data_IF_546043583938
#
_entry.id   IF_546043583938
#
_cell.length_a   1.000
_cell.length_b   1.000
_cell.length_c   1.000
_cell.angle_alpha   90.00
_cell.angle_beta   90.00
_cell.angle_gamma   90.00
#
_symmetry.space_group_name_H-M   'P 1'
#
loop_
_entity.id
_entity.type
_entity.pdbx_description
1 polymer ?
#
# COMPACT_ATOMS: atom_id res chain seq x y z
N UNK A 1 -18.80 -1.95 11.61
CA UNK A 1 -18.69 -1.39 10.00
C UNK A 1 -17.67 -0.92 9.70
N UNK A 2 -16.66 -1.04 8.14
CA UNK A 2 -15.86 -0.81 7.94
C UNK A 2 -16.01 -0.23 6.50
N UNK A 3 -15.56 1.06 6.31
CA UNK A 3 -14.93 2.15 5.37
C UNK A 3 -13.90 2.27 4.51
N UNK A 4 -14.43 2.73 3.36
CA UNK A 4 -12.31 2.90 2.70
C UNK A 4 -12.86 4.62 2.16
N UNK A 5 -12.10 5.00 2.58
CA UNK A 5 -11.87 6.48 2.89
C UNK A 5 -10.75 7.40 2.39
N UNK A 6 -10.55 8.87 1.91
CA UNK A 6 -9.23 9.42 2.20
C UNK A 6 -9.07 9.67 3.32
N UNK A 7 -7.66 9.23 4.09
CA UNK A 7 -7.12 9.72 4.96
C UNK A 7 -7.15 11.16 5.80
N UNK A 8 -7.07 11.06 7.16
CA UNK A 8 -7.46 12.53 7.63
C UNK A 8 -5.98 12.42 8.61
N UNK A 9 -5.66 14.00 9.03
CA UNK A 9 -4.81 13.93 9.85
C UNK A 9 -4.69 12.76 11.24
N UNK A 10 -5.98 12.69 11.78
CA UNK A 10 -6.33 12.29 13.16
C UNK A 10 -5.93 10.48 12.42
N UNK A 11 -5.64 9.70 10.97
CA UNK A 11 -5.35 8.28 10.94
C UNK A 11 -3.87 8.18 11.04
N UNK A 12 -3.46 9.29 10.81
CA UNK A 12 -1.55 8.95 11.13
C UNK A 12 -0.95 8.11 12.22
N UNK A 13 -1.55 8.08 13.21
CA UNK A 13 -0.82 7.10 14.19
C UNK A 13 -1.40 5.62 13.68
N UNK A 14 -2.39 5.54 13.43
CA UNK A 14 -3.10 4.61 13.04
C UNK A 14 -2.61 3.80 11.76
N UNK A 15 -2.13 4.33 10.86
CA UNK A 15 -1.51 3.80 9.69
C UNK A 15 -0.54 3.81 9.77
N UNK A 16 0.38 4.56 10.88
CA UNK A 16 2.14 4.17 11.48
C UNK A 16 1.79 2.78 12.09
N UNK A 17 0.53 1.65 12.87
CA UNK A 17 0.98 1.33 13.48
C UNK A 17 0.53 -0.20 12.48
N UNK A 18 -0.74 0.18 11.47
CA UNK A 18 -0.60 -1.04 10.19
C UNK A 18 0.36 -1.07 10.02
N UNK A 19 1.33 -0.25 9.62
CA UNK A 19 2.91 -0.28 8.56
C UNK A 19 4.05 -1.01 9.34
N UNK A 20 3.87 -0.82 10.79
CA UNK A 20 4.77 -1.36 11.83
C UNK A 20 4.34 -2.96 11.83
N UNK A 21 3.31 -3.26 12.32
CA UNK A 21 2.49 -4.39 12.17
C UNK A 21 2.93 -5.27 11.19
N UNK A 22 2.21 -4.66 9.87
CA UNK A 22 2.40 -5.44 8.83
C UNK A 22 3.96 -6.20 8.15
N UNK A 23 4.32 -4.79 8.69
CA UNK A 23 6.22 -5.04 7.81
C UNK A 23 6.78 -6.33 8.88
N UNK A 24 6.44 -5.86 10.51
CA UNK A 24 6.74 -7.01 11.74
C UNK A 24 6.48 -8.75 11.31
N UNK A 25 5.39 -8.65 10.67
CA UNK A 25 4.91 -9.54 9.99
C UNK A 25 5.33 -10.51 8.93
N UNK A 26 5.22 -9.87 7.86
CA UNK A 26 5.39 -9.77 6.67
C UNK A 26 7.16 -10.27 6.64
N UNK A 27 7.43 -9.74 7.02
CA UNK A 27 9.02 -9.83 6.53
C UNK A 27 10.07 -10.35 7.58
N UNK A 28 9.53 -10.94 8.78
CA UNK A 28 9.83 -11.61 9.85
C UNK A 28 11.26 -11.77 9.59
N UNK A 29 11.26 -12.67 8.80
CA UNK A 29 12.58 -13.72 8.01
C UNK A 29 13.18 -13.30 6.32
N UNK A 30 12.89 -12.09 6.59
CA UNK A 30 13.20 -11.51 4.60
C UNK A 30 14.00 -10.72 5.17
N UNK A 31 13.81 -9.57 6.08
CA UNK A 31 14.75 -7.90 6.51
C UNK A 31 15.49 -8.30 8.43
N UNK A 32 16.56 -7.43 7.90
CA UNK A 32 17.33 -7.82 9.45
C UNK A 32 16.29 -7.69 10.32
N UNK A 33 16.09 -8.63 11.64
CA UNK A 33 15.52 -8.27 12.86
C UNK A 33 16.08 -6.63 12.93
N UNK A 34 16.92 -6.44 13.71
CA UNK A 34 17.06 -5.03 13.89
C UNK A 34 16.81 -3.73 13.31
N UNK A 35 16.75 -4.19 11.99
CA UNK A 35 15.81 -3.23 11.45
C UNK A 35 14.49 -3.17 11.79
N UNK A 36 13.59 -4.31 11.73
CA UNK A 36 12.33 -4.48 11.79
C UNK A 36 11.93 -3.57 13.29
N UNK A 37 13.35 -3.94 13.96
CA UNK A 37 12.69 -3.68 15.60
C UNK A 37 12.83 -2.20 15.69
N UNK A 38 13.89 -1.64 14.90
CA UNK A 38 13.70 -0.19 14.55
C UNK A 38 12.36 0.92 14.55
N UNK A 39 11.91 0.10 13.66
CA UNK A 39 10.83 0.74 12.73
C UNK A 39 10.19 1.81 14.32
N UNK A 40 9.73 3.05 14.07
CA UNK A 40 8.78 3.95 15.17
C UNK A 40 7.50 4.04 14.53
N UNK A 41 6.76 4.01 15.36
CA UNK A 41 5.37 4.23 14.90
C UNK A 41 5.53 5.87 15.03
N UNK A 42 5.92 6.15 15.87
CA UNK A 42 5.79 8.12 16.18
C UNK A 42 6.72 9.06 14.91
N UNK A 43 7.85 8.22 14.23
CA UNK A 43 8.24 8.47 12.97
C UNK A 43 7.75 8.68 12.08
N UNK A 44 6.57 6.95 11.29
CA UNK A 44 6.08 7.08 10.62
C UNK A 44 4.59 7.77 10.69
N UNK A 45 4.13 7.82 11.65
CA UNK A 45 2.91 8.81 12.18
C UNK A 45 3.10 10.06 11.40
N UNK A 46 4.49 10.83 11.72
CA UNK A 46 4.87 12.09 11.11
C UNK A 46 4.68 12.14 9.49
N UNK A 47 5.49 11.26 9.26
CA UNK A 47 5.55 11.22 7.52
C UNK A 47 4.46 10.62 7.07
N UNK A 48 3.64 10.16 7.82
CA UNK A 48 2.31 10.03 7.08
C UNK A 48 1.25 11.31 7.19
N UNK A 49 1.48 11.55 8.13
CA UNK A 49 0.88 13.30 8.41
C UNK A 49 1.25 14.35 7.46
N UNK A 50 2.76 14.03 7.37
CA UNK A 50 2.84 15.20 5.85
C UNK A 50 2.23 14.90 4.62
N UNK A 51 2.26 13.64 4.12
CA UNK A 51 1.97 13.43 3.47
C UNK A 51 -0.11 13.68 3.02
N UNK A 52 -0.33 13.43 3.89
CA UNK A 52 -1.93 13.85 4.54
C UNK A 52 -1.77 15.18 4.05
N UNK A 53 -0.84 16.29 4.90
CA UNK A 53 -1.10 17.33 4.48
C UNK A 53 -0.82 17.83 3.46
N UNK A 54 0.14 17.15 2.25
CA UNK A 54 0.77 17.57 1.29
C UNK A 54 -0.74 17.04 0.15
N UNK A 55 -1.53 16.33 0.52
CA UNK A 55 -3.15 15.90 -0.19
C UNK A 55 -2.47 14.68 -1.35
N UNK A 56 -1.42 14.00 -0.58
CA UNK A 56 -1.23 12.80 -1.39
C UNK A 56 -1.68 11.76 -1.69
N UNK A 57 -2.27 10.59 -2.13
CA UNK A 57 -3.16 9.72 -2.46
C UNK A 57 -2.92 8.79 -1.10
N UNK A 58 -3.55 9.00 -0.03
CA UNK A 58 -3.73 8.50 1.08
C UNK A 58 -5.17 7.86 1.21
N UNK A 59 -5.32 6.26 1.51
CA UNK A 59 -6.43 5.81 1.88
C UNK A 59 -6.45 5.10 2.85
N UNK A 60 -7.55 4.88 3.35
CA UNK A 60 -7.73 3.66 4.76
C UNK A 60 -8.76 2.66 4.86
N UNK A 61 -8.66 2.12 4.70
CA UNK A 61 -9.92 1.38 5.59
C UNK A 61 -10.48 1.24 7.44
N UNK A 62 -10.83 1.85 7.54
CA UNK A 62 -11.39 2.76 9.18
C UNK A 62 -12.69 1.93 9.29
N UNK A 63 -11.97 1.20 10.89
CA UNK A 63 -13.62 0.15 11.56
C UNK A 63 -13.82 1.48 12.40
N UNK A 64 -15.15 1.30 12.47
CA UNK A 64 -16.17 2.32 13.25
C UNK A 64 -17.18 1.09 14.27
N UNK A 65 -16.95 1.29 14.79
CA UNK A 65 -18.04 1.08 16.49
C UNK A 65 -17.61 -0.73 17.20
N UNK A 66 -16.82 -0.75 16.36
CA UNK A 66 -16.47 -1.86 17.47
C UNK A 66 -15.09 -1.69 18.23
N UNK A 67 -15.03 -2.26 19.69
CA UNK A 67 -14.07 -1.29 21.14
C UNK A 67 -12.92 -2.53 21.03
N UNK A 68 -13.23 -3.53 19.95
CA UNK A 68 -12.44 -4.61 20.22
C UNK A 68 -10.90 -4.46 19.20
N UNK A 69 -11.58 -4.05 17.98
CA UNK A 69 -10.87 -3.71 16.71
C UNK A 69 -10.08 -2.60 16.72
N UNK A 70 -9.04 -2.08 16.01
CA UNK A 70 -8.34 -1.01 16.04
C UNK A 70 -8.88 0.07 14.99
N UNK A 71 -8.72 1.44 15.35
CA UNK A 71 -9.65 2.03 14.13
C UNK A 71 -9.10 2.19 13.05
N UNK A 72 -7.70 1.78 12.56
CA UNK A 72 -7.09 1.29 11.22
C UNK A 72 -6.76 0.51 10.85
N UNK A 73 -7.64 -0.47 9.81
CA UNK A 73 -7.53 -1.99 9.68
C UNK A 73 -6.37 -2.02 8.92
N UNK A 74 -6.20 -1.41 7.46
CA UNK A 74 -5.45 -0.99 6.56
C UNK A 74 -5.24 0.37 5.71
N UNK A 75 -4.30 0.42 4.65
CA UNK A 75 -4.19 1.66 4.02
C UNK A 75 -3.51 1.75 2.62
N UNK A 76 -3.62 2.36 1.52
CA UNK A 76 -2.68 2.72 0.58
C UNK A 76 -2.27 4.06 0.49
N UNK A 77 -1.23 4.04 -0.33
CA UNK A 77 -0.74 5.38 -0.78
C UNK A 77 -0.36 5.29 -2.34
N UNK A 78 -1.08 6.42 -3.27
CA UNK A 78 -0.40 6.37 -4.60
C UNK A 78 -0.21 7.58 -4.70
N UNK A 79 0.61 8.26 -6.09
CA UNK A 79 1.44 9.24 -6.47
C UNK A 79 1.42 8.97 -7.77
N UNK A 80 1.17 10.11 -8.36
CA UNK A 80 1.01 10.36 -10.04
C UNK A 80 3.02 10.47 -10.22
N UNK A 81 3.63 9.57 -11.18
CA UNK A 81 4.78 9.59 -11.40
C UNK A 81 5.55 10.59 -12.80
N UNK A 82 6.31 11.63 -12.25
CA UNK A 82 6.68 12.61 -13.65
C UNK A 82 7.48 11.77 -14.62
N UNK A 83 8.23 10.70 -14.23
CA UNK A 83 8.94 10.20 -15.05
C UNK A 83 8.77 8.37 -15.19
N UNK A 84 7.64 8.42 -15.67
CA UNK A 84 6.98 6.99 -15.80
C UNK A 84 7.60 5.78 -16.74
N UNK A 85 8.74 5.73 -16.30
CA UNK A 85 9.51 4.44 -17.02
C UNK A 85 8.52 2.93 -17.24
N UNK A 86 7.78 2.78 -15.94
CA UNK A 86 6.93 1.71 -15.39
C UNK A 86 5.29 1.50 -15.15
N UNK A 87 5.03 3.22 -15.29
CA UNK A 87 3.49 3.76 -15.53
C UNK A 87 3.74 5.61 -14.94
N UNK A 88 2.06 5.73 -15.21
CA UNK A 88 2.26 7.54 -15.16
C UNK A 88 1.69 7.58 -13.52
N UNK A 89 1.67 6.61 -12.63
CA UNK A 89 0.86 6.16 -11.27
C UNK A 89 1.72 5.23 -10.77
N UNK A 90 2.05 4.89 -9.07
CA UNK A 90 2.73 4.47 -8.44
C UNK A 90 1.96 4.03 -7.01
N UNK A 91 1.32 2.87 -7.14
CA UNK A 91 0.63 2.51 -5.55
C UNK A 91 2.13 1.93 -5.00
N UNK A 92 2.47 3.06 -3.98
CA UNK A 92 3.51 2.89 -3.09
C UNK A 92 3.53 2.29 -2.04
N UNK A 93 2.21 1.84 -1.38
CA UNK A 93 2.04 1.17 -0.20
C UNK A 93 0.87 0.81 -0.61
N UNK A 94 0.68 -0.65 0.34
CA UNK A 94 -1.07 -1.03 0.52
C UNK A 94 -0.29 -2.44 1.75
N UNK A 95 -1.26 -2.06 2.98
CA UNK A 95 -1.20 -2.97 3.89
C UNK A 95 -2.26 -3.09 4.32
N UNK A 96 -3.05 -4.47 5.00
CA UNK A 96 -3.61 -4.80 5.56
C UNK A 96 -3.36 -5.38 7.13
N UNK A 97 -4.07 -5.43 8.09
CA UNK A 97 -3.52 -5.99 9.37
C UNK A 97 -4.02 -7.19 8.98
N UNK A 98 -3.36 -8.33 9.15
CA UNK A 98 -3.31 -10.02 9.41
C UNK A 98 -4.33 -10.64 9.53
N UNK A 99 -5.43 -9.99 10.69
CA UNK A 99 -6.50 -10.23 11.58
C UNK A 99 -7.59 -9.81 10.55
N UNK A 100 -7.34 -9.01 9.29
CA UNK A 100 -8.48 -8.58 8.79
C UNK A 100 -8.25 -8.62 6.88
N UNK A 101 -7.25 -9.62 6.86
CA UNK A 101 -6.90 -9.99 5.44
C UNK A 101 -8.24 -10.79 4.68
N UNK A 102 -8.39 -11.37 3.46
CA UNK A 102 -9.51 -12.19 3.00
C UNK A 102 -10.65 -11.62 3.35
N UNK A 103 -10.96 -10.73 3.43
CA UNK A 103 -12.23 -9.69 3.87
C UNK A 103 -12.21 -8.12 2.44
N UNK A 104 -11.37 -8.69 1.32
CA UNK A 104 -11.49 -7.71 -0.09
C UNK A 104 -10.78 -6.45 0.51
N UNK A 105 -10.59 -5.95 1.63
CA UNK A 105 -10.03 -4.69 1.86
C UNK A 105 -9.28 -4.40 1.49
N UNK A 106 -8.14 -4.72 0.83
CA UNK A 106 -7.30 -4.72 0.07
C UNK A 106 -7.46 -4.25 -1.48
N UNK A 107 -8.51 -5.36 -1.80
CA UNK A 107 -8.82 -4.77 -3.57
C UNK A 107 -9.54 -3.21 -3.12
N UNK A 108 -10.09 -3.63 -2.61
CA UNK A 108 -11.08 -2.06 -2.33
C UNK A 108 -9.93 -0.85 -2.20
N UNK A 109 -8.86 -0.86 -1.04
CA UNK A 109 -7.92 -0.06 -1.10
C UNK A 109 -7.16 0.24 -2.60
N UNK A 110 -6.57 -0.82 -3.28
CA UNK A 110 -6.65 -0.67 -4.58
C UNK A 110 -7.08 -0.03 -5.34
N UNK A 111 -8.47 -0.22 -5.54
CA UNK A 111 -9.55 0.40 -6.57
C UNK A 111 -9.37 2.27 -6.03
N UNK A 112 -9.47 2.21 -4.48
CA UNK A 112 -9.54 3.67 -4.57
C UNK A 112 -7.99 4.45 -4.73
N UNK A 113 -6.82 3.45 -4.75
CA UNK A 113 -5.61 4.03 -5.34
C UNK A 113 -5.60 4.66 -6.82
N UNK A 114 -6.24 3.03 -7.49
CA UNK A 114 -6.45 3.17 -9.16
C UNK A 114 -7.26 4.89 -9.19
N UNK A 115 -8.40 4.72 -8.79
CA UNK A 115 -9.69 5.56 -9.02
C UNK A 115 -9.08 7.28 -8.52
N UNK A 116 -7.92 7.83 -7.54
CA UNK A 116 -7.29 8.58 -7.33
C UNK A 116 -6.34 9.06 -8.66
N UNK A 117 -5.41 7.98 -8.59
CA UNK A 117 -4.36 8.02 -10.14
C UNK A 117 -5.46 8.40 -11.33
N UNK A 118 -6.18 8.04 -11.26
CA UNK A 118 -7.10 8.16 -12.90
C UNK A 118 -7.86 9.65 -12.79
N UNK A 119 -7.76 10.06 -11.36
CA UNK A 119 -8.85 11.68 -11.00
C UNK A 119 -7.56 12.26 -11.20
N UNK A 120 -5.91 12.26 -11.03
CA UNK A 120 -4.62 13.00 -11.65
C UNK A 120 -4.34 12.97 -12.53
N UNK A 121 -5.08 12.01 -14.15
CA UNK A 121 -5.31 11.95 -15.16
C UNK A 121 -4.11 10.96 -15.92
N UNK A 122 -3.78 9.68 -14.80
CA UNK A 122 -3.03 8.84 -15.21
C UNK A 122 -3.33 7.45 -15.53
N UNK A 123 -2.94 7.35 -17.01
CA UNK A 123 -4.08 6.30 -17.59
C UNK A 123 -2.88 4.51 -17.53
N UNK A 124 -2.19 4.64 -16.78
CA UNK A 124 -1.14 3.36 -16.22
C UNK A 124 -0.97 3.51 -15.06
N UNK A 125 -1.13 2.56 -14.05
CA UNK A 125 -0.19 2.36 -12.51
C UNK A 125 0.33 1.21 -13.02
N UNK A 126 1.48 1.39 -11.31
CA UNK A 126 2.20 -0.12 -11.30
C UNK A 126 2.73 0.27 -9.82
N UNK A 127 2.94 -0.77 -9.21
CA UNK A 127 3.31 -0.99 -7.86
C UNK A 127 4.78 -2.13 -7.72
N UNK A 128 5.09 -1.96 -6.86
CA UNK A 128 6.68 -2.60 -6.52
C UNK A 128 5.86 -3.70 -5.21
N UNK A 129 6.58 -4.83 -5.41
CA UNK A 129 6.63 -5.66 -3.98
C UNK A 129 7.95 -6.60 -3.97
N UNK A 130 8.14 -6.58 -2.48
CA UNK A 130 9.36 -7.48 -2.60
C UNK A 130 9.13 -9.04 -3.29
N UNK A 131 10.23 -9.53 -3.55
CA UNK A 131 10.01 -10.95 -4.62
C UNK A 131 9.57 -12.24 -3.40
N UNK A 132 9.98 -12.02 -2.26
CA UNK A 132 9.18 -12.91 -1.03
C UNK A 132 8.18 -12.38 -0.37
N UNK A 133 7.26 -11.33 -0.68
CA UNK A 133 6.14 -11.22 -0.43
C UNK A 133 4.85 -11.80 -1.05
N UNK A 134 4.39 -12.50 -0.39
CA UNK A 134 2.76 -13.86 -1.14
C UNK A 134 2.47 -12.58 -2.01
N UNK A 135 2.13 -10.76 -1.04
CA UNK A 135 0.87 -10.55 -1.79
C UNK A 135 1.61 -9.79 -3.65
N UNK A 136 2.50 -10.49 -4.22
CA UNK A 136 2.74 -10.93 -5.63
C UNK A 136 1.55 -11.28 -6.38
N UNK A 137 1.41 -12.49 -5.30
CA UNK A 137 -0.09 -13.14 -6.27
C UNK A 137 -1.36 -12.35 -5.80
N UNK A 138 -1.61 -12.21 -5.02
CA UNK A 138 -2.76 -10.32 -4.99
C UNK A 138 -2.80 -9.99 -6.20
N UNK A 139 -1.47 -9.19 -6.66
CA UNK A 139 -1.72 -8.40 -8.19
C UNK A 139 -1.69 -8.73 -8.92
N UNK A 140 -2.06 -10.22 -9.55
CA UNK A 140 -1.73 -11.11 -10.10
C UNK A 140 -2.84 -11.15 -10.54
N UNK A 141 -3.75 -11.95 -9.29
CA UNK A 141 -5.28 -12.28 -9.33
C UNK A 141 -5.96 -11.14 -9.83
N UNK A 142 -5.31 -9.76 -9.65
CA UNK A 142 -6.04 -8.47 -9.94
C UNK A 142 -5.87 -7.63 -11.14
N UNK A 143 -5.43 -8.68 -11.96
CA UNK A 143 -4.87 -8.42 -13.30
C UNK A 143 -3.07 -7.72 -13.51
N UNK A 144 -2.91 -7.65 -12.40
CA UNK A 144 -1.09 -6.85 -13.04
C UNK A 144 -0.47 -7.71 -13.35
N UNK A 145 0.18 -7.54 -14.68
CA UNK A 145 1.47 -7.92 -15.15
C UNK A 145 2.25 -7.99 -14.85
N UNK A 146 3.71 -8.56 -14.47
CA UNK A 146 4.75 -8.44 -14.00
C UNK A 146 5.92 -7.43 -15.01
N UNK A 147 6.07 -6.75 -14.87
CA UNK A 147 7.13 -5.93 -16.02
C UNK A 147 8.47 -5.40 -15.67
N UNK A 148 8.87 -6.00 -14.62
CA UNK A 148 9.87 -5.12 -13.99
C UNK A 148 10.38 -6.42 -13.10
N UNK A 149 12.33 -6.25 -12.68
CA UNK A 149 12.00 -6.75 -11.68
C UNK A 149 13.88 -5.68 -11.10
N UNK A 150 14.18 -6.06 -9.98
CA UNK A 150 15.51 -4.79 -9.39
C UNK A 150 15.36 -5.45 -7.69
N UNK A 151 16.31 -4.45 -7.11
CA UNK A 151 16.45 -4.44 -6.16
C UNK A 151 16.27 -3.20 -5.08
N UNK A 152 15.87 -2.52 -4.06
CA UNK A 152 15.82 -2.18 -3.47
C UNK A 152 16.36 -2.07 -2.02
N UNK A 153 17.17 -1.17 -1.42
CA UNK A 153 17.78 -1.08 -0.47
C UNK A 153 16.74 -1.39 1.08
N UNK A 154 17.04 -1.95 1.76
CA UNK A 154 16.19 -1.61 3.38
C UNK A 154 17.20 -2.96 4.06
N UNK A 155 17.32 -1.65 5.14
CA UNK A 155 17.67 -2.11 6.49
C UNK A 155 19.55 -2.51 6.18
N UNK A 156 20.07 -1.76 5.67
CA UNK A 156 21.54 -2.24 4.98
C UNK A 156 21.86 -3.05 4.30
N UNK A 157 20.31 -3.76 3.60
CA UNK A 157 20.74 -4.87 2.29
C UNK A 157 19.74 -4.80 1.08
N UNK A 158 20.76 -4.93 0.09
CA UNK A 158 19.79 -5.08 -0.94
C UNK A 158 18.64 -6.63 -1.21
N UNK A 159 17.29 -5.93 -0.96
CA UNK A 159 16.45 -6.72 -1.40
C UNK A 159 15.47 -7.09 -2.30
N UNK A 160 15.53 -8.43 -3.49
CA UNK A 160 15.07 -8.54 -4.43
C UNK A 160 13.47 -7.88 -4.68
N UNK A 161 13.22 -6.80 -6.01
CA UNK A 161 11.55 -6.72 -5.73
C UNK A 161 11.27 -6.84 -7.39
N UNK A 162 9.80 -6.99 -7.60
CA UNK A 162 9.10 -7.42 -8.94
C UNK A 162 8.14 -5.72 -8.89
N UNK A 163 7.63 -5.54 -10.07
CA UNK A 163 7.09 -4.53 -10.16
C UNK A 163 5.69 -5.41 -11.08
N UNK A 164 4.56 -5.06 -10.63
CA UNK A 164 3.71 -5.72 -11.40
C UNK A 164 2.84 -3.92 -12.07
N UNK A 165 2.03 -4.05 -13.06
CA UNK A 165 1.52 -2.70 -13.76
C UNK A 165 -0.17 -3.13 -14.27
N UNK A 166 -0.83 -2.34 -14.52
CA UNK A 166 -1.88 -2.27 -14.88
C UNK A 166 -1.88 -0.80 -15.97
N UNK A 167 -1.44 -1.47 -17.36
CA UNK A 167 -2.19 -0.26 -18.78
C UNK A 167 -3.03 -1.33 -19.55
N UNK A 168 -3.89 -0.69 -20.14
CA UNK A 168 -4.50 0.62 -19.30
C UNK A 168 -5.05 0.38 -17.35
N UNK A 169 -4.85 1.36 -17.31
CA UNK A 169 -5.50 1.17 -15.59
C UNK A 169 -7.41 1.19 -15.06
N UNK A 170 -7.71 1.15 -16.59
CA UNK A 170 -9.29 0.39 -16.51
C UNK A 170 -9.22 -1.28 -16.31
N UNK A 171 -8.44 -1.91 -17.02
CA UNK A 171 -8.12 -3.17 -16.44
C UNK A 171 -8.13 -3.43 -14.58
N UNK A 172 -7.73 -2.47 -13.63
CA UNK A 172 -7.80 -2.89 -12.72
C UNK A 172 -9.34 -2.52 -11.52
N UNK A 173 -9.84 -1.68 -12.67
CA UNK A 173 -11.08 -0.29 -11.83
C UNK A 173 -12.22 -1.60 -12.31
N UNK A 174 -12.14 -2.19 -13.75
CA UNK A 174 -13.03 -3.19 -13.93
C UNK A 174 -13.31 -4.76 -13.65
N UNK A 175 -12.57 -5.17 -12.62
CA UNK A 175 -11.95 -6.39 -12.03
C UNK A 175 -13.54 -6.66 -11.46
N UNK A 176 -14.47 -5.94 -11.20
CA UNK A 176 -15.49 -5.69 -10.79
C UNK A 176 -16.88 -5.38 -10.38
N UNK A 177 -16.76 -5.19 -12.13
CA UNK A 177 -17.78 -4.52 -12.99
C UNK A 177 -18.82 -6.01 -13.77
#
# INVERSE_FOLDING_TARGET
MISIRRARLSDASGIAAVHVATWRSAYANVLPEDYLASLSISRLASFYEHGIRLGLGLHVAASYGERAAPPILGFSSAVRCREGRLGEGEVETLYVLDDFRDRGLGEQLLLASAKHLTQLGCRSAFAWVLSENPSRYFYQHLGGKQIASGTTWVGGEDIPQIAFAWDPIETLLDVNA
#
